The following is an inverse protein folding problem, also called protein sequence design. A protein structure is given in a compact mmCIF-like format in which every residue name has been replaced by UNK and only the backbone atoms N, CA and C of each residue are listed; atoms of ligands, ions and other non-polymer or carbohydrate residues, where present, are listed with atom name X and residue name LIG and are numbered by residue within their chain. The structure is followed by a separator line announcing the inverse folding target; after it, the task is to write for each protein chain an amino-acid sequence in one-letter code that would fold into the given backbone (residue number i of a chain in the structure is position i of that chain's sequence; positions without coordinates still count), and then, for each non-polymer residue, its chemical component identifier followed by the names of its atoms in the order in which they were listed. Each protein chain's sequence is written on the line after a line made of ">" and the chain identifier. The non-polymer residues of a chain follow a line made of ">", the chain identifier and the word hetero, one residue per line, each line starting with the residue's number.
data_IF_083395916591
#
_entry.id   IF_083395916591
#
_cell.length_a   1.000
_cell.length_b   1.000
_cell.length_c   1.000
_cell.angle_alpha   90.00
_cell.angle_beta   90.00
_cell.angle_gamma   90.00
#
_symmetry.space_group_name_H-M   'P 1'
#
loop_
_entity.id
_entity.type
_entity.pdbx_description
1 polymer ?
#
# COMPACT_ATOMS: atom_id res chain seq x y z
N UNK A 1 3.38 31.92 -16.57
CA UNK A 1 4.38 30.74 -16.54
C UNK A 1 4.91 30.51 -15.21
N UNK A 2 4.36 29.50 -14.07
CA UNK A 2 4.80 30.00 -12.64
C UNK A 2 5.64 29.01 -12.50
N UNK A 3 7.20 29.14 -12.37
CA UNK A 3 7.92 28.40 -11.77
C UNK A 3 7.81 27.28 -10.95
N UNK A 4 7.81 26.11 -10.83
CA UNK A 4 7.64 25.15 -10.09
C UNK A 4 8.53 24.87 -9.24
N UNK A 5 8.59 24.63 -8.17
CA UNK A 5 9.54 24.27 -7.03
C UNK A 5 10.11 22.93 -6.73
N UNK A 6 11.58 22.72 -7.09
CA UNK A 6 12.19 21.16 -7.09
C UNK A 6 11.52 20.35 -6.13
N UNK A 7 10.48 20.69 -4.94
CA UNK A 7 10.34 19.61 -4.44
C UNK A 7 8.73 19.23 -4.55
N UNK A 8 8.75 19.06 -5.60
CA UNK A 8 7.67 18.89 -6.61
C UNK A 8 7.92 17.53 -7.63
N UNK A 9 9.14 17.31 -7.46
CA UNK A 9 9.49 16.21 -8.32
C UNK A 9 9.67 15.03 -7.49
N UNK A 10 9.06 13.68 -7.21
CA UNK A 10 9.28 12.47 -6.64
C UNK A 10 9.99 11.53 -7.51
N UNK A 11 11.01 11.13 -7.04
CA UNK A 11 11.51 10.08 -6.91
C UNK A 11 11.58 8.76 -6.38
N UNK A 12 11.42 7.70 -7.07
CA UNK A 12 11.82 6.29 -6.53
C UNK A 12 12.32 6.19 -5.74
N UNK A 13 13.05 5.30 -3.71
CA UNK A 13 13.95 5.21 -3.21
C UNK A 13 15.36 4.90 -3.67
N UNK A 14 15.63 3.94 -5.21
CA UNK A 14 16.83 4.35 -6.07
C UNK A 14 16.92 4.78 -6.82
N UNK A 15 16.29 6.24 -7.07
CA UNK A 15 16.21 7.41 -8.19
C UNK A 15 16.39 6.96 -9.42
N UNK A 16 16.07 5.75 -10.03
CA UNK A 16 16.09 5.36 -11.39
C UNK A 16 14.59 5.68 -12.27
N UNK A 17 13.31 6.26 -10.99
CA UNK A 17 12.39 7.04 -11.70
C UNK A 17 12.04 8.04 -11.11
N UNK A 18 11.38 9.09 -11.93
CA UNK A 18 11.12 10.28 -11.65
C UNK A 18 9.30 10.87 -11.50
N UNK A 19 9.09 11.87 -11.11
CA UNK A 19 7.66 12.14 -11.54
C UNK A 19 7.26 13.33 -11.14
N UNK A 20 6.20 14.35 -11.53
CA UNK A 20 6.06 15.58 -11.56
C UNK A 20 4.91 15.45 -11.50
N UNK A 21 3.90 15.02 -10.26
CA UNK A 21 2.64 15.07 -10.74
C UNK A 21 1.82 16.14 -10.29
N UNK A 22 0.65 16.28 -10.95
CA UNK A 22 -0.21 17.88 -10.92
C UNK A 22 -0.66 18.30 -9.44
N UNK A 23 -1.20 16.85 -9.28
CA UNK A 23 -1.69 17.03 -7.55
C UNK A 23 -0.95 15.82 -6.64
N UNK A 24 -0.36 16.44 -5.44
CA UNK A 24 0.35 15.33 -4.39
C UNK A 24 -1.24 15.03 -3.25
N UNK A 25 -1.59 14.25 -2.84
CA UNK A 25 -2.32 13.86 -1.64
C UNK A 25 -1.93 13.03 -0.88
N UNK A 26 -2.54 12.88 0.41
CA UNK A 26 -1.92 12.55 1.27
C UNK A 26 -3.07 12.37 2.38
N UNK A 27 -4.22 11.62 2.06
CA UNK A 27 -6.03 11.46 3.10
C UNK A 27 -5.36 10.30 4.10
N UNK A 28 -5.91 11.40 5.21
CA UNK A 28 -6.20 11.06 6.34
C UNK A 28 -7.04 9.49 7.25
N UNK A 29 -7.70 9.35 5.85
CA UNK A 29 -8.66 8.01 6.31
C UNK A 29 -9.40 7.59 5.26
N UNK A 30 -10.23 6.79 4.74
CA UNK A 30 -10.89 6.47 3.89
C UNK A 30 -11.87 7.20 2.96
N UNK A 31 -12.35 8.21 3.36
CA UNK A 31 -13.68 8.62 2.83
C UNK A 31 -12.84 10.21 2.32
N UNK A 32 -11.82 10.40 3.00
CA UNK A 32 -10.75 11.89 2.17
C UNK A 32 -9.94 10.84 1.20
N UNK A 33 -9.76 9.39 0.92
CA UNK A 33 -9.11 8.69 -0.34
C UNK A 33 -10.15 8.48 -1.18
N UNK A 34 -11.14 8.23 -1.19
CA UNK A 34 -12.27 8.13 -1.78
C UNK A 34 -12.96 9.66 -2.48
N UNK A 35 -12.62 10.69 -1.85
CA UNK A 35 -12.96 11.72 -1.92
C UNK A 35 -11.86 12.21 -2.99
N UNK A 36 -10.95 12.16 -2.57
CA UNK A 36 -9.30 12.29 -3.39
C UNK A 36 -9.34 11.63 -4.81
N UNK A 37 -9.83 10.44 -5.09
CA UNK A 37 -10.10 9.91 -6.17
C UNK A 37 -11.64 10.29 -6.98
N UNK A 38 -12.51 10.86 -6.17
CA UNK A 38 -13.78 11.16 -7.24
C UNK A 38 -13.27 12.57 -7.40
N UNK A 39 -12.38 13.40 -6.90
CA UNK A 39 -12.01 14.77 -6.98
C UNK A 39 -10.54 15.13 -8.02
N UNK A 40 -10.23 13.77 -9.24
CA UNK A 40 -9.66 13.60 -9.93
C UNK A 40 -9.68 14.31 -11.28
N UNK A 41 -10.85 14.62 -11.49
CA UNK A 41 -10.79 15.61 -12.47
C UNK A 41 -10.67 14.88 -13.84
N UNK A 42 -10.18 13.47 -14.20
CA UNK A 42 -10.14 12.77 -15.33
C UNK A 42 -8.61 12.66 -15.15
N UNK A 43 -8.03 13.21 -14.14
CA UNK A 43 -6.30 13.09 -13.84
C UNK A 43 -6.10 11.40 -13.58
N UNK A 44 -4.68 11.13 -14.15
CA UNK A 44 -4.43 9.73 -13.34
C UNK A 44 -4.34 9.84 -12.32
N UNK A 45 -5.03 8.74 -11.37
CA UNK A 45 -4.66 8.20 -10.07
C UNK A 45 -3.47 7.60 -9.90
N UNK A 46 -2.54 7.60 -9.02
CA UNK A 46 -1.51 6.60 -8.62
C UNK A 46 -1.14 6.86 -7.33
N UNK A 47 -1.89 5.39 -6.37
CA UNK A 47 -1.59 5.43 -5.08
C UNK A 47 0.63 4.84 -4.78
N UNK A 48 1.22 5.66 -3.72
CA UNK A 48 2.90 5.28 -3.84
C UNK A 48 2.62 5.02 -2.20
N UNK A 49 3.65 3.74 -1.78
CA UNK A 49 3.86 3.22 -1.29
C UNK A 49 5.32 3.66 -0.93
N UNK A 50 5.86 2.76 -0.22
CA UNK A 50 7.41 3.39 -0.04
C UNK A 50 8.24 3.46 -1.30
N UNK A 51 8.05 3.84 -2.60
CA UNK A 51 9.03 3.80 -3.48
C UNK A 51 10.12 3.12 -4.28
N UNK A 52 9.95 2.00 -3.07
CA UNK A 52 10.72 0.76 -3.46
C UNK A 52 10.70 -0.03 -4.73
N UNK A 53 9.62 0.25 -5.62
CA UNK A 53 9.55 -0.56 -7.17
C UNK A 53 11.38 0.50 -7.93
N UNK A 54 11.37 -0.81 -8.88
CA UNK A 54 13.02 0.11 -9.76
C UNK A 54 12.50 0.66 -10.81
N UNK A 55 11.14 0.33 -11.01
CA UNK A 55 9.91 0.67 -12.55
C UNK A 55 9.67 1.69 -12.31
N UNK A 56 8.57 2.27 -13.33
CA UNK A 56 7.70 3.22 -13.03
C UNK A 56 6.39 2.95 -12.46
N UNK A 57 6.40 1.61 -11.80
CA UNK A 57 5.11 1.51 -11.40
C UNK A 57 4.11 2.48 -10.54
N UNK A 58 4.50 3.43 -9.98
CA UNK A 58 3.96 4.50 -9.08
C UNK A 58 4.48 6.18 -9.63
N UNK A 59 4.75 5.96 -11.08
CA UNK A 59 4.90 7.21 -11.94
C UNK A 59 3.61 7.54 -12.58
N UNK A 60 3.42 9.03 -11.97
CA UNK A 60 2.20 9.37 -13.11
C UNK A 60 2.60 11.49 -12.90
N UNK A 61 2.10 11.64 -14.17
CA UNK A 61 1.58 13.01 -13.92
C UNK A 61 0.32 13.93 -13.77
N UNK A 62 -0.44 13.00 -12.88
CA UNK A 62 -1.79 12.92 -12.84
C UNK A 62 -1.47 13.20 -11.08
N UNK A 63 -2.48 12.45 -10.03
CA UNK A 63 -2.82 12.76 -8.70
C UNK A 63 -1.50 11.57 -8.20
N UNK A 64 -0.63 11.71 -7.57
CA UNK A 64 -0.04 11.19 -6.78
C UNK A 64 -0.56 10.71 -5.56
N UNK A 65 -0.96 9.95 -4.85
CA UNK A 65 -1.48 9.44 -3.55
C UNK A 65 -0.98 8.85 -2.82
N UNK A 66 -0.31 9.35 -1.43
CA UNK A 66 0.48 8.61 -0.64
C UNK A 66 -0.24 7.94 0.34
N UNK A 67 0.02 6.82 0.96
CA UNK A 67 -1.36 6.02 1.90
C UNK A 67 -0.24 6.22 3.25
N UNK A 68 0.96 6.58 3.51
CA UNK A 68 1.37 6.67 4.94
C UNK A 68 0.88 6.44 6.49
N UNK A 69 -0.39 7.60 5.91
CA UNK A 69 -1.37 7.90 7.22
C UNK A 69 -2.22 6.57 7.31
N UNK A 70 -2.46 5.88 6.31
CA UNK A 70 -3.80 4.78 6.41
C UNK A 70 -2.81 3.33 6.45
N UNK A 71 -2.31 3.30 8.00
CA UNK A 71 -1.18 2.60 8.71
C UNK A 71 -1.64 1.89 9.76
N UNK A 72 -0.78 0.64 10.32
CA UNK A 72 -1.36 0.10 11.99
C UNK A 72 -2.39 -1.07 11.47
N UNK A 73 -2.50 -1.47 12.41
CA UNK A 73 -3.35 -3.06 12.66
C UNK A 73 -4.45 -2.53 12.84
N UNK A 74 -5.56 -2.39 11.80
CA UNK A 74 -7.18 -2.41 12.42
C UNK A 74 -7.95 -3.02 13.16
N UNK A 75 -7.44 -4.46 13.13
CA UNK A 75 -8.49 -6.19 13.50
C UNK A 75 -7.14 -7.09 13.92
N UNK A 76 -7.44 -8.25 14.59
CA UNK A 76 -7.18 -9.19 14.20
C UNK A 76 -7.98 -10.32 14.73
N UNK A 77 -8.77 -10.95 13.90
CA UNK A 77 -9.86 -12.35 14.09
C UNK A 77 -8.93 -13.96 14.10
N UNK A 78 -8.81 -13.81 15.48
CA UNK A 78 -8.46 -15.32 15.44
C UNK A 78 -8.98 -16.52 14.52
N UNK A 79 -8.46 -17.68 14.33
CA UNK A 79 -8.87 -18.32 13.51
C UNK A 79 -9.07 -19.84 14.04
N UNK A 80 -9.53 -21.02 14.24
CA UNK A 80 -9.54 -22.35 14.88
C UNK A 80 -8.76 -22.82 15.12
N UNK A 81 -8.19 -22.70 13.13
CA UNK A 81 -6.65 -23.55 13.18
C UNK A 81 -5.27 -22.86 14.48
N UNK A 82 -5.36 -22.11 15.05
CA UNK A 82 -4.48 -20.56 15.92
C UNK A 82 -3.86 -20.33 14.93
N UNK A 83 -3.99 -19.76 13.54
CA UNK A 83 -4.07 -18.62 12.84
C UNK A 83 -4.81 -17.54 13.20
N UNK A 84 -4.50 -16.38 12.31
CA UNK A 84 -5.18 -14.92 12.95
C UNK A 84 -5.58 -14.36 10.91
N UNK A 85 -6.82 -13.65 10.69
CA UNK A 85 -7.17 -12.83 9.73
C UNK A 85 -6.42 -11.57 10.35
N UNK A 86 -5.59 -10.68 9.54
CA UNK A 86 -5.20 -9.53 10.36
C UNK A 86 -5.71 -8.22 9.26
N UNK A 87 -6.50 -7.27 9.65
CA UNK A 87 -6.86 -6.28 8.61
C UNK A 87 -5.89 -4.92 8.81
N UNK A 88 -4.99 -4.79 7.99
CA UNK A 88 -4.25 -3.83 8.23
C UNK A 88 -4.20 -2.56 6.94
N UNK A 89 -3.85 -1.09 7.19
CA UNK A 89 -3.92 0.09 6.50
C UNK A 89 -2.72 -0.36 5.47
N UNK A 90 -2.91 0.14 4.62
CA UNK A 90 -2.30 -0.26 2.90
C UNK A 90 -0.58 0.63 3.20
N UNK A 91 -0.67 1.46 3.51
CA UNK A 91 0.46 2.29 4.17
C UNK A 91 1.17 1.74 4.99
N UNK A 92 1.09 0.72 5.93
CA UNK A 92 1.71 -0.08 6.71
C UNK A 92 2.86 -0.76 6.47
N UNK A 93 4.27 -0.31 6.82
CA UNK A 93 5.32 -0.79 6.96
C UNK A 93 5.60 -2.58 6.85
N UNK A 94 6.12 -3.29 6.25
CA UNK A 94 6.24 -4.34 7.12
C UNK A 94 7.36 -4.74 7.83
N UNK A 95 8.18 -3.93 7.97
CA UNK A 95 8.81 -3.56 9.79
C UNK A 95 8.22 -3.18 10.49
N UNK A 96 7.05 -2.69 10.56
CA UNK A 96 6.31 -2.11 11.49
C UNK A 96 4.83 -3.23 11.89
N UNK A 97 4.80 -3.59 10.72
CA UNK A 97 3.67 -4.85 10.91
C UNK A 97 4.82 -6.25 10.95
N UNK A 98 5.68 -6.71 11.18
CA UNK A 98 6.42 -7.59 12.18
C UNK A 98 6.34 -7.09 13.32
N UNK A 99 6.89 -6.05 13.75
CA UNK A 99 6.95 -5.89 15.34
C UNK A 99 5.16 -5.76 16.16
N UNK A 100 4.42 -5.33 15.10
CA UNK A 100 2.78 -5.60 15.91
C UNK A 100 2.30 -6.93 15.94
N UNK A 101 2.70 -7.91 14.83
CA UNK A 101 2.27 -9.13 15.13
C UNK A 101 3.30 -9.90 16.12
N UNK A 102 4.44 -9.59 16.51
CA UNK A 102 5.36 -10.25 17.48
C UNK A 102 4.68 -9.74 18.35
N UNK A 103 4.14 -8.57 18.95
CA UNK A 103 3.94 -8.14 20.04
C UNK A 103 2.66 -8.89 20.37
N UNK A 104 1.75 -9.47 19.45
CA UNK A 104 0.76 -10.42 19.50
C UNK A 104 0.74 -11.98 19.77
N UNK A 105 2.21 -12.66 19.60
CA UNK A 105 2.69 -14.07 19.25
C UNK A 105 2.18 -14.48 17.98
N UNK A 106 1.78 -13.34 17.00
CA UNK A 106 1.98 -13.78 14.90
C UNK A 106 3.01 -13.66 14.19
N UNK A 107 3.17 -14.27 13.19
CA UNK A 107 4.35 -14.04 12.37
C UNK A 107 3.19 -13.91 10.79
N UNK A 108 4.31 -13.18 9.68
CA UNK A 108 3.60 -14.02 8.42
C UNK A 108 4.33 -14.84 8.37
N UNK A 109 3.91 -16.10 7.40
CA UNK A 109 4.44 -17.34 6.91
C UNK A 109 5.93 -17.14 6.13
N UNK A 110 5.63 -15.78 5.22
CA UNK A 110 6.73 -15.58 4.27
C UNK A 110 7.04 -14.45 4.24
N UNK A 111 8.15 -13.74 3.94
CA UNK A 111 8.33 -12.17 4.20
C UNK A 111 9.87 -12.28 2.89
N UNK A 112 9.77 -10.96 1.77
CA UNK A 112 10.87 -10.08 1.47
C UNK A 112 12.14 -10.19 2.34
N UNK A 113 13.58 -10.00 1.79
CA UNK A 113 14.30 -9.16 2.45
C UNK A 113 14.03 -7.49 3.00
N UNK A 114 13.52 -6.78 1.83
CA UNK A 114 13.41 -5.81 1.96
C UNK A 114 11.80 -5.55 2.86
N UNK A 115 12.18 -4.70 3.91
CA UNK A 115 11.14 -4.60 5.02
C UNK A 115 10.34 -3.50 5.55
N UNK A 116 11.02 -2.51 4.17
CA UNK A 116 10.82 -1.02 4.00
C UNK A 116 9.55 -0.93 3.38
N UNK A 117 8.92 -1.67 2.73
CA UNK A 117 8.04 -1.46 1.38
C UNK A 117 6.60 -1.08 2.50
N UNK A 118 5.77 -0.78 2.26
CA UNK A 118 4.01 -0.33 2.62
C UNK A 118 4.00 -2.25 1.93
N UNK A 119 2.82 -2.58 2.98
CA UNK A 119 1.94 -3.63 2.86
C UNK A 119 1.12 -3.80 1.26
N UNK A 120 0.48 -2.63 1.14
CA UNK A 120 0.04 -2.73 -0.67
C UNK A 120 0.92 -2.55 -1.71
N UNK A 121 2.11 -1.62 -1.31
CA UNK A 121 3.12 -2.17 -2.59
C UNK A 121 3.68 -3.14 -2.62
N UNK A 122 4.07 -4.03 -1.60
CA UNK A 122 4.85 -5.23 -1.80
C UNK A 122 3.74 -6.26 -2.21
N UNK A 123 2.38 -6.49 -1.97
CA UNK A 123 1.39 -7.19 -2.98
C UNK A 123 1.27 -7.02 -4.01
N UNK A 124 1.30 -5.51 -4.38
CA UNK A 124 0.92 -4.98 -5.95
C UNK A 124 2.34 -5.68 -6.64
N UNK A 125 3.60 -5.65 -6.06
CA UNK A 125 4.75 -5.68 -7.27
C UNK A 125 5.02 -7.04 -6.90
N UNK A 126 4.66 -8.40 -6.68
CA UNK A 126 4.66 -9.78 -6.02
C UNK A 126 5.64 -9.71 -5.29
N UNK A 127 5.97 -9.47 -4.62
CA UNK A 127 7.28 -9.45 -3.45
C UNK A 127 7.27 -10.59 -2.41
N UNK A 128 8.28 -11.32 -2.62
CA UNK A 128 7.93 -12.99 -2.30
C UNK A 128 9.12 -12.99 -1.39
N UNK A 129 9.24 -13.78 -0.14
CA UNK A 129 10.83 -14.45 0.15
C UNK A 129 11.10 -16.23 -0.90
N UNK A 130 11.62 -16.92 0.06
CA UNK A 130 12.37 -18.26 -0.47
C UNK A 130 11.93 -19.61 -0.15
N UNK A 131 11.59 -20.28 -0.46
CA UNK A 131 10.93 -21.52 -0.19
C UNK A 131 10.02 -22.17 -1.47
N UNK A 132 10.29 -23.26 -1.74
CA UNK A 132 9.26 -23.95 -3.05
C UNK A 132 8.03 -24.11 -2.82
N UNK A 133 7.55 -23.99 -1.52
CA UNK A 133 6.36 -24.18 -0.76
C UNK A 133 5.58 -23.42 0.22
N UNK A 134 5.97 -21.96 -0.02
CA UNK A 134 5.57 -20.66 0.59
C UNK A 134 5.68 -19.58 -0.85
N UNK A 135 4.26 -19.55 -0.73
CA UNK A 135 3.98 -18.39 -1.42
C UNK A 135 4.63 -17.05 -1.24
N UNK A 136 4.49 -16.33 -2.20
CA UNK A 136 4.96 -14.62 -1.80
C UNK A 136 3.60 -14.45 -1.08
N UNK A 137 3.81 -12.71 -0.27
CA UNK A 137 3.00 -11.69 0.49
C UNK A 137 1.59 -11.98 -0.39
N UNK A 138 1.59 -11.90 -1.62
CA UNK A 138 -0.15 -12.03 -2.19
C UNK A 138 -0.61 -13.00 -1.87
N UNK A 139 -0.06 -14.34 -2.00
CA UNK A 139 -0.70 -15.53 -1.24
C UNK A 139 -1.13 -16.02 -0.38
N UNK A 140 -1.06 -15.15 0.52
CA UNK A 140 -1.61 -14.71 2.21
C UNK A 140 -2.95 -13.86 1.99
N UNK A 141 -3.02 -13.02 1.08
CA UNK A 141 -4.24 -11.90 1.59
C UNK A 141 -5.60 -13.01 1.16
N UNK A 142 -6.66 -12.46 2.29
CA UNK A 142 -7.66 -13.43 2.05
C UNK A 142 -9.07 -12.37 1.63
N UNK A 143 -8.78 -11.17 2.07
CA UNK A 143 -9.55 -10.21 1.31
C UNK A 143 -8.96 -8.32 1.41
N UNK A 144 -9.29 -7.36 0.53
CA UNK A 144 -8.98 -6.29 0.44
C UNK A 144 -10.04 -5.28 0.28
N UNK A 145 -10.10 -4.14 0.25
CA UNK A 145 -10.88 -2.76 0.45
C UNK A 145 -10.25 -2.06 -0.72
N UNK A 146 -11.26 -2.13 -1.69
CA UNK A 146 -10.56 -0.95 -2.25
C UNK A 146 -11.20 0.20 -2.76
N UNK A 147 -10.44 1.14 -3.77
CA UNK A 147 -11.64 2.60 -4.03
C UNK A 147 -11.67 2.53 -5.35
N UNK A 148 -12.52 2.35 -6.05
CA UNK A 148 -12.46 2.62 -7.53
C UNK A 148 -12.50 3.68 -8.13
N UNK A 149 -12.73 3.75 -9.09
CA UNK A 149 -12.45 5.29 -10.41
C UNK A 149 -13.34 5.92 -9.89
N UNK A 150 -14.60 5.49 -9.54
CA UNK A 150 -15.77 6.64 -8.99
C UNK A 150 -15.82 6.68 -7.44
N UNK A 151 -14.40 6.14 -7.11
CA UNK A 151 -14.39 6.63 -5.39
C UNK A 151 -15.05 5.85 -4.69
N UNK A 152 -16.07 4.70 -5.37
CA UNK A 152 -16.72 3.70 -4.22
C UNK A 152 -15.49 2.82 -3.39
N UNK A 153 -15.92 2.54 -2.23
CA UNK A 153 -15.43 1.43 -1.71
C UNK A 153 -16.13 0.27 -2.00
N UNK A 154 -15.36 -0.84 -2.44
CA UNK A 154 -15.48 -2.41 -2.60
C UNK A 154 -14.99 -3.01 -1.82
N UNK A 155 -15.40 -4.12 -0.94
CA UNK A 155 -14.94 -5.04 0.05
C UNK A 155 -14.66 -6.64 -0.77
N UNK A 156 -13.78 -6.77 -0.60
CA UNK A 156 -13.81 -8.00 -1.27
C UNK A 156 -13.06 -9.16 -0.25
N UNK A 157 -13.45 -10.47 -0.25
CA UNK A 157 -12.74 -11.20 0.84
C UNK A 157 -14.26 -12.46 1.49
N UNK A 158 -13.76 -13.30 2.94
CA UNK A 158 -14.42 -13.79 3.86
C UNK A 158 -15.47 -12.23 4.74
N UNK A 159 -16.75 -12.46 4.95
CA UNK A 159 -17.57 -11.80 5.95
C UNK A 159 -16.65 -11.46 7.10
N UNK A 160 -16.88 -9.74 7.68
CA UNK A 160 -15.40 -9.33 8.36
C UNK A 160 -16.44 -9.68 10.13
#
# INVERSE_FOLDING_TARGET
>A
MSSRNPSDVWHNWARTETATPARLARPRDLDELAATVRDADGLRVRAVGAGHSFTGAAVTDGVQVHLDTLSGIERVTPQPDGTAHVTVGAGTRLSDLNVALADRGLAMRNLGDIDRQTIAGAISTGTHGTGARLGGLASQVVGVRLVTAQGDVVEGGPPQ
#
